data_IF_100631430153
#
_entry.id   IF_100631430153
#
_cell.length_a   1.000
_cell.length_b   1.000
_cell.length_c   1.000
_cell.angle_alpha   90.00
_cell.angle_beta   90.00
_cell.angle_gamma   90.00
#
_symmetry.space_group_name_H-M   'P 1'
#
loop_
_entity.id
_entity.type
_entity.pdbx_description
1 polymer ?
#
# COMPACT_ATOMS: atom_id res chain seq x y z
N UNK A 1 52.01 40.87 -30.88
CA UNK A 1 53.83 41.52 -30.31
C UNK A 1 53.74 41.68 -28.76
N UNK A 2 54.87 40.74 -28.21
CA UNK A 2 55.28 41.53 -26.68
C UNK A 2 54.54 40.00 -25.67
N UNK A 3 55.21 38.82 -25.61
CA UNK A 3 56.41 38.38 -24.83
C UNK A 3 56.43 38.18 -23.57
N UNK A 4 56.38 36.47 -23.39
CA UNK A 4 56.54 35.47 -22.22
C UNK A 4 57.79 35.77 -21.50
N UNK A 5 58.26 35.71 -20.47
CA UNK A 5 58.78 34.90 -19.93
C UNK A 5 58.66 33.44 -18.91
N UNK A 6 58.64 32.64 -19.37
CA UNK A 6 59.41 31.74 -18.24
C UNK A 6 59.96 31.55 -17.08
N UNK A 7 59.62 31.15 -15.68
CA UNK A 7 60.30 31.24 -15.08
C UNK A 7 60.15 29.34 -14.27
N UNK A 8 61.31 28.70 -14.34
CA UNK A 8 60.95 27.20 -13.51
C UNK A 8 61.84 27.52 -12.25
N UNK A 9 61.74 26.97 -11.23
CA UNK A 9 62.73 26.91 -10.45
C UNK A 9 62.54 25.56 -9.85
N UNK A 10 62.83 24.51 -10.27
CA UNK A 10 64.24 23.66 -8.63
C UNK A 10 63.48 22.40 -7.97
N UNK A 11 63.76 21.44 -8.58
CA UNK A 11 63.47 20.11 -7.31
C UNK A 11 64.32 20.04 -5.80
N UNK A 12 63.46 19.89 -4.67
CA UNK A 12 64.23 19.76 -3.93
C UNK A 12 64.26 18.26 -3.33
N UNK A 13 64.48 17.45 -3.04
CA UNK A 13 64.69 15.81 -2.76
C UNK A 13 64.68 15.63 -1.37
N UNK A 14 63.82 15.64 -0.20
CA UNK A 14 63.19 15.58 0.75
C UNK A 14 63.35 13.89 0.97
N UNK A 15 64.27 13.25 1.52
CA UNK A 15 64.26 11.64 1.82
C UNK A 15 63.49 11.68 3.25
N UNK A 16 62.17 11.10 3.84
CA UNK A 16 61.75 11.06 4.75
C UNK A 16 61.30 9.48 5.10
N UNK A 17 61.78 9.06 6.43
CA UNK A 17 61.54 7.98 6.68
C UNK A 17 60.38 7.49 6.98
N UNK A 18 59.68 6.49 6.50
CA UNK A 18 58.67 6.21 6.96
C UNK A 18 58.67 4.89 8.39
N UNK A 19 58.38 5.05 9.45
CA UNK A 19 58.48 4.28 10.53
C UNK A 19 57.09 3.34 10.34
N UNK A 20 57.54 2.14 10.06
CA UNK A 20 56.24 1.35 10.01
C UNK A 20 55.88 1.20 11.21
N UNK A 21 54.68 1.30 11.85
CA UNK A 21 53.81 0.73 12.88
C UNK A 21 52.84 0.42 12.46
N UNK A 22 53.13 -1.30 13.20
CA UNK A 22 52.07 -2.41 12.87
C UNK A 22 50.52 -1.42 13.58
N UNK A 23 49.53 -1.48 12.76
CA UNK A 23 48.03 -1.26 12.94
C UNK A 23 47.52 -2.59 13.51
N UNK A 24 47.49 -2.91 14.72
CA UNK A 24 46.44 -3.66 15.00
C UNK A 24 45.22 -3.74 13.90
N UNK A 25 44.37 -4.55 13.30
CA UNK A 25 43.25 -4.57 12.88
C UNK A 25 42.18 -4.75 14.19
N UNK A 26 41.25 -3.61 14.51
CA UNK A 26 40.34 -4.08 14.69
C UNK A 26 39.22 -4.48 14.26
N UNK A 27 39.16 -5.95 14.10
CA UNK A 27 37.80 -6.57 13.80
C UNK A 27 36.66 -5.82 14.22
N UNK A 28 35.92 -4.71 13.23
CA UNK A 28 34.70 -4.29 13.02
C UNK A 28 33.71 -5.32 13.43
N UNK A 29 32.93 -5.13 14.27
CA UNK A 29 32.22 -6.39 14.63
C UNK A 29 31.37 -5.75 12.96
N UNK A 30 30.62 -6.70 12.58
CA UNK A 30 29.48 -6.54 11.43
C UNK A 30 28.61 -6.76 12.49
N UNK A 31 27.89 -5.38 12.85
CA UNK A 31 26.72 -5.55 13.19
C UNK A 31 25.60 -6.27 12.14
N UNK A 32 25.29 -7.22 12.32
CA UNK A 32 24.37 -8.35 11.82
C UNK A 32 23.04 -7.47 11.39
N UNK A 33 22.66 -7.15 10.35
CA UNK A 33 20.74 -6.16 10.60
C UNK A 33 19.82 -7.90 10.94
N UNK A 34 19.26 -7.37 11.79
CA UNK A 34 18.45 -8.37 11.69
C UNK A 34 17.68 -9.06 10.72
N UNK A 35 17.93 -9.90 10.14
CA UNK A 35 17.38 -10.56 8.85
C UNK A 35 15.69 -10.74 8.94
N UNK A 36 15.20 -9.89 7.87
CA UNK A 36 13.95 -9.69 7.84
C UNK A 36 13.42 -11.42 7.89
N UNK A 37 13.54 -12.67 8.27
CA UNK A 37 13.64 -14.17 8.57
C UNK A 37 12.95 -13.90 10.10
N UNK A 38 13.73 -13.12 10.85
CA UNK A 38 13.60 -13.22 11.92
C UNK A 38 11.75 -12.51 12.62
N UNK A 39 11.49 -11.89 11.59
CA UNK A 39 10.20 -11.39 11.97
C UNK A 39 8.91 -11.95 11.52
N UNK A 40 8.77 -13.80 10.71
CA UNK A 40 8.17 -14.22 10.33
C UNK A 40 7.59 -15.37 10.91
N UNK A 41 8.24 -15.20 12.26
CA UNK A 41 7.53 -17.08 12.69
C UNK A 41 6.47 -16.58 13.83
N UNK A 42 5.55 -15.47 13.75
CA UNK A 42 4.49 -15.43 14.12
C UNK A 42 3.16 -14.79 13.54
N UNK A 43 3.36 -14.75 12.27
CA UNK A 43 2.50 -13.84 11.04
C UNK A 43 1.56 -14.89 10.67
N UNK A 44 0.20 -14.42 11.06
CA UNK A 44 -1.59 -14.94 10.92
C UNK A 44 -1.21 -15.49 8.99
N UNK A 45 -1.74 -16.76 9.18
CA UNK A 45 -1.41 -16.78 7.48
C UNK A 45 -2.68 -17.30 6.92
N UNK A 46 -2.92 -16.35 5.41
CA UNK A 46 -4.23 -16.15 4.88
C UNK A 46 -3.98 -16.40 3.38
N UNK A 47 -4.77 -17.60 3.12
CA UNK A 47 -4.69 -18.23 2.21
C UNK A 47 -4.94 -18.16 0.75
N UNK A 48 -5.45 -16.68 0.94
CA UNK A 48 -5.91 -15.98 -0.83
C UNK A 48 -5.62 -14.32 -0.70
N UNK A 49 -4.69 -14.25 -1.90
CA UNK A 49 -4.33 -12.40 -1.99
C UNK A 49 -5.62 -11.84 -2.58
N UNK A 50 -6.82 -12.33 -3.46
CA UNK A 50 -7.52 -12.00 -4.21
C UNK A 50 -8.51 -11.22 -3.15
N UNK A 51 -9.24 -10.13 -3.40
CA UNK A 51 -10.01 -8.89 -2.43
C UNK A 51 -11.11 -9.65 -3.24
N UNK A 52 -12.19 -9.46 -1.86
CA UNK A 52 -13.62 -9.71 -1.49
C UNK A 52 -14.37 -9.16 -0.63
N UNK A 53 -15.72 -8.25 -0.65
CA UNK A 53 -16.21 -7.79 -0.19
C UNK A 53 -16.54 -8.38 1.89
N UNK A 54 -16.77 -10.06 1.85
CA UNK A 54 -17.26 -10.67 2.30
C UNK A 54 -16.14 -11.13 3.44
N UNK A 55 -14.49 -10.79 3.15
CA UNK A 55 -13.36 -11.32 3.31
C UNK A 55 -13.18 -11.47 4.77
N UNK A 56 -12.58 -12.15 5.61
CA UNK A 56 -12.22 -12.67 6.92
C UNK A 56 -11.01 -12.45 7.14
N UNK A 57 -10.36 -11.61 6.88
CA UNK A 57 -9.01 -11.56 7.32
C UNK A 57 -8.21 -10.74 8.53
N UNK A 58 -7.02 -10.56 9.14
CA UNK A 58 -6.29 -9.60 10.02
C UNK A 58 -6.20 -8.22 8.90
N UNK A 59 -7.19 -7.20 9.68
CA UNK A 59 -7.09 -5.92 8.93
C UNK A 59 -6.32 -5.13 9.51
N UNK A 60 -5.39 -4.26 8.68
CA UNK A 60 -4.34 -3.55 9.17
C UNK A 60 -3.11 -4.14 10.00
N UNK A 61 -3.04 -5.38 9.46
CA UNK A 61 -1.66 -6.26 10.43
C UNK A 61 -0.67 -6.49 9.22
N UNK A 62 0.36 -7.15 9.60
CA UNK A 62 1.49 -7.91 8.42
C UNK A 62 0.66 -9.21 8.32
N UNK A 63 0.92 -10.13 6.94
CA UNK A 63 0.09 -11.32 7.22
C UNK A 63 1.14 -11.95 6.46
N UNK A 64 1.47 -13.39 6.07
CA UNK A 64 1.93 -14.16 5.54
C UNK A 64 0.79 -14.57 4.59
N UNK A 65 0.69 -14.33 3.32
CA UNK A 65 -0.24 -15.05 2.35
C UNK A 65 0.35 -16.12 1.35
N UNK A 66 -0.20 -16.98 1.30
CA UNK A 66 0.22 -18.50 0.51
C UNK A 66 -1.34 -18.59 -0.12
N UNK A 67 -0.79 -17.98 -1.42
CA UNK A 67 -1.97 -18.48 -2.46
C UNK A 67 -1.65 -19.49 -3.28
N UNK A 68 -2.12 -19.93 -3.96
CA UNK A 68 -2.27 -21.46 -4.80
C UNK A 68 -1.82 -21.07 -6.26
N UNK A 69 -1.92 -20.15 -6.36
CA UNK A 69 -1.60 -19.05 -8.12
C UNK A 69 -0.44 -18.13 -7.71
N UNK A 70 -0.25 -17.79 -6.75
CA UNK A 70 0.22 -16.13 -6.69
C UNK A 70 1.60 -16.74 -5.90
N UNK A 71 1.72 -17.85 -4.73
CA UNK A 71 2.84 -18.27 -4.30
C UNK A 71 2.92 -17.58 -2.70
N UNK A 72 4.07 -17.77 -2.06
CA UNK A 72 4.09 -16.75 -1.17
C UNK A 72 4.32 -15.15 -0.92
N UNK A 73 3.69 -14.59 -0.44
CA UNK A 73 3.70 -13.38 -0.27
C UNK A 73 3.35 -12.96 1.08
N UNK A 74 4.15 -11.37 1.27
CA UNK A 74 3.48 -10.88 2.79
C UNK A 74 3.29 -9.65 2.34
N UNK A 75 1.77 -9.13 3.21
CA UNK A 75 0.91 -7.99 2.83
C UNK A 75 0.42 -7.44 3.99
N UNK A 76 -0.28 -6.19 3.89
CA UNK A 76 -1.64 -5.68 5.04
C UNK A 76 -2.24 -5.45 4.04
N UNK A 77 -3.80 -5.87 4.46
CA UNK A 77 -4.67 -5.53 4.15
C UNK A 77 -5.36 -4.50 4.64
N UNK A 78 -6.16 -3.65 4.25
CA UNK A 78 -6.95 -2.53 4.82
C UNK A 78 -8.39 -2.21 4.17
N UNK A 79 -9.12 -1.96 5.00
CA UNK A 79 -10.59 -1.80 4.46
C UNK A 79 -11.03 -0.50 5.18
N UNK A 80 -11.82 0.49 4.50
CA UNK A 80 -12.24 1.47 4.93
C UNK A 80 -13.96 1.67 4.22
N UNK A 81 -14.89 2.38 5.02
CA UNK A 81 -16.25 2.39 4.80
C UNK A 81 -16.50 4.19 4.46
N UNK A 82 -16.75 4.39 3.35
CA UNK A 82 -17.33 5.01 2.73
C UNK A 82 -19.12 5.78 3.30
N UNK A 83 -19.64 6.62 3.10
CA UNK A 83 -20.84 7.24 3.81
C UNK A 83 -21.91 6.79 4.55
N UNK A 84 -21.39 6.59 5.66
CA UNK A 84 -22.00 6.38 6.88
C UNK A 84 -22.05 4.93 7.28
N UNK A 85 -23.03 4.28 7.37
CA UNK A 85 -23.53 2.90 8.22
C UNK A 85 -23.24 1.73 6.82
N UNK A 86 -22.74 0.97 6.76
CA UNK A 86 -22.81 -0.66 6.01
C UNK A 86 -24.26 -0.48 4.99
N UNK A 87 -25.18 -0.17 5.96
CA UNK A 87 -26.64 -0.74 5.39
C UNK A 87 -27.18 0.14 4.88
N UNK A 88 -26.77 1.61 3.91
CA UNK A 88 -26.86 2.54 3.22
C UNK A 88 -27.05 2.30 1.58
N UNK A 89 -28.06 2.53 1.02
CA UNK A 89 -27.83 2.54 -0.15
C UNK A 89 -26.96 3.67 -0.73
N UNK A 90 -26.29 3.59 -1.88
CA UNK A 90 -24.88 4.22 -2.09
C UNK A 90 -23.58 4.06 -0.78
N UNK A 91 -24.22 3.46 -0.08
CA UNK A 91 -22.28 3.47 0.81
C UNK A 91 -21.34 2.68 -0.12
N UNK A 92 -20.34 3.08 0.20
CA UNK A 92 -19.11 2.86 -0.30
C UNK A 92 -17.70 1.88 0.24
N UNK A 93 -17.49 0.76 0.28
CA UNK A 93 -15.74 0.06 1.00
C UNK A 93 -15.08 0.09 -0.25
N UNK A 94 -14.25 0.27 0.88
CA UNK A 94 -12.59 0.32 -0.27
C UNK A 94 -11.83 -0.77 0.51
N UNK A 95 -11.44 -1.99 -0.24
CA UNK A 95 -10.67 -2.62 0.52
C UNK A 95 -9.38 -2.51 -0.42
N UNK A 96 -8.19 -3.40 0.06
CA UNK A 96 -6.77 -2.84 -0.58
C UNK A 96 -5.90 -3.86 0.52
N UNK A 97 -5.00 -4.21 -0.28
CA UNK A 97 -4.07 -5.45 -0.26
C UNK A 97 -2.76 -4.33 -0.78
N UNK A 98 -2.02 -4.28 -0.04
CA UNK A 98 -0.33 -4.02 0.20
C UNK A 98 0.50 -4.36 0.69
N UNK A 99 1.33 -4.83 -0.99
CA UNK A 99 2.33 -6.33 -0.82
C UNK A 99 3.73 -5.23 -1.33
N UNK A 100 5.08 -5.81 -1.04
CA UNK A 100 6.55 -4.86 -1.20
C UNK A 100 6.27 -4.66 -2.65
N UNK A 101 5.43 -5.65 -3.59
CA UNK A 101 5.55 -5.01 -5.21
C UNK A 101 4.32 -4.67 -5.82
N UNK A 102 3.18 -4.89 -5.41
CA UNK A 102 1.98 -4.06 -6.19
C UNK A 102 0.62 -3.89 -4.74
N UNK A 103 0.08 -2.92 -5.03
CA UNK A 103 -1.33 -2.69 -4.28
C UNK A 103 -2.56 -2.82 -4.97
N UNK A 104 -3.12 -3.86 -4.60
CA UNK A 104 -4.64 -3.82 -5.34
C UNK A 104 -5.71 -3.30 -4.24
N UNK A 105 -6.76 -2.45 -5.24
CA UNK A 105 -8.22 -2.21 -4.86
C UNK A 105 -9.16 -2.94 -5.65
N UNK A 106 -9.73 -3.02 -4.41
CA UNK A 106 -11.36 -2.92 -4.63
C UNK A 106 -12.51 -1.93 -4.31
N UNK A 107 -13.33 -1.64 -4.65
CA UNK A 107 -14.24 -1.02 -4.72
C UNK A 107 -15.50 -1.27 -4.28
N UNK A 108 -16.64 -1.58 -3.73
CA UNK A 108 -18.06 -1.63 -4.03
C UNK A 108 -18.77 -1.04 -2.88
N UNK A 109 -19.95 -0.98 -4.05
CA UNK A 109 -21.04 0.08 -3.73
C UNK A 109 -22.43 -1.01 -3.02
N UNK A 110 -22.83 -0.08 -2.11
CA UNK A 110 -24.11 -1.25 -1.84
C UNK A 110 -25.04 -0.29 -2.68
N UNK A 111 -26.24 -0.62 -2.99
CA UNK A 111 -27.28 -0.11 -3.88
C UNK A 111 -28.62 -0.67 -3.29
N UNK A 112 -29.74 -0.43 -3.10
CA UNK A 112 -30.73 -0.69 -2.79
C UNK A 112 -31.74 -0.99 -3.74
N UNK A 113 -32.39 -1.70 -4.48
CA UNK A 113 -33.44 -1.78 -5.76
C UNK A 113 -34.88 -1.89 -4.67
N UNK A 114 -35.46 -1.39 -5.26
CA UNK A 114 -36.97 -1.31 -4.26
C UNK A 114 -37.33 -2.93 -5.40
N UNK A 115 -38.10 -3.56 -4.62
CA UNK A 115 -39.09 -4.82 -5.05
C UNK A 115 -40.47 -5.14 -4.44
N UNK A 116 -40.96 -4.89 -5.49
CA UNK A 116 -42.29 -4.55 -4.96
C UNK A 116 -42.73 -6.44 -4.84
N UNK A 117 -43.36 -6.71 -3.44
CA UNK A 117 -43.71 -7.85 -3.09
C UNK A 117 -45.48 -7.03 -2.68
N UNK A 118 -46.13 -8.15 -2.48
CA UNK A 118 -47.34 -8.53 -1.74
C UNK A 118 -47.78 -9.38 -0.82
N UNK A 119 -48.28 -8.79 0.29
CA UNK A 119 -49.05 -9.79 1.13
C UNK A 119 -50.14 -9.50 1.21
N UNK A 120 -51.11 -10.78 0.89
CA UNK A 120 -52.41 -10.86 1.41
C UNK A 120 -52.99 -11.16 2.79
N UNK A 121 -53.93 -9.86 2.74
CA UNK A 121 -55.05 -10.51 4.32
C UNK A 121 -56.70 -10.57 3.97
N UNK A 122 -57.10 -11.59 3.68
CA UNK A 122 -58.07 -12.38 3.23
C UNK A 122 -58.16 -12.09 1.62
N UNK A 123 -58.86 -11.09 1.11
CA UNK A 123 -59.25 -10.85 -0.20
C UNK A 123 -58.61 -9.64 -0.98
N UNK A 124 -57.65 -9.16 -0.21
CA UNK A 124 -57.06 -7.44 -0.37
C UNK A 124 -55.81 -7.48 -0.40
N UNK A 125 -54.86 -7.74 -1.37
CA UNK A 125 -53.32 -6.88 -1.49
C UNK A 125 -52.70 -6.14 -1.28
N UNK A 126 -51.55 -5.93 0.21
CA UNK A 126 -51.23 -4.91 0.30
C UNK A 126 -50.01 -5.04 -0.42
N UNK A 127 -49.20 -4.13 -0.27
CA UNK A 127 -48.12 -3.61 -1.52
C UNK A 127 -46.96 -3.63 0.01
N UNK A 128 -45.94 -4.82 0.12
CA UNK A 128 -45.08 -4.32 0.77
C UNK A 128 -43.49 -3.90 -0.06
N UNK A 129 -43.10 -2.83 0.65
CA UNK A 129 -42.00 -2.43 0.12
C UNK A 129 -40.42 -3.07 0.64
N UNK A 130 -40.11 -3.88 -0.44
CA UNK A 130 -38.87 -5.01 -0.18
C UNK A 130 -37.82 -4.24 -1.12
N UNK A 131 -36.78 -4.42 -0.58
CA UNK A 131 -35.94 -3.81 -1.05
C UNK A 131 -34.19 -5.27 -1.03
N UNK A 132 -34.06 -5.23 -2.20
CA UNK A 132 -32.99 -6.23 -2.78
C UNK A 132 -31.62 -5.44 -2.20
N UNK A 133 -30.55 -5.85 -1.73
CA UNK A 133 -29.41 -4.94 -2.29
C UNK A 133 -28.84 -5.60 -2.82
N UNK A 134 -28.22 -4.89 -3.81
CA UNK A 134 -26.85 -5.29 -4.75
C UNK A 134 -25.60 -4.64 -4.23
N UNK A 135 -24.76 -5.51 -4.39
CA UNK A 135 -23.23 -5.05 -4.41
C UNK A 135 -22.43 -4.94 -5.54
N UNK A 136 -22.00 -3.85 -6.09
CA UNK A 136 -21.46 -3.75 -7.14
C UNK A 136 -19.90 -3.62 -6.97
N UNK A 137 -19.22 -3.94 -7.70
CA UNK A 137 -17.38 -4.09 -7.63
C UNK A 137 -17.23 -3.26 -8.90
N UNK A 138 -16.44 -2.26 -8.23
CA UNK A 138 -15.81 -1.63 -9.19
C UNK A 138 -14.57 -1.54 -9.91
N UNK A 139 -13.77 -1.31 -10.41
CA UNK A 139 -12.79 -1.47 -11.07
C UNK A 139 -11.73 0.14 -10.59
N UNK A 140 -10.59 0.01 -10.44
CA UNK A 140 -10.03 1.01 -9.88
C UNK A 140 -8.86 1.34 -11.01
N UNK A 141 -9.06 2.51 -11.95
CA UNK A 141 -8.06 2.96 -12.89
C UNK A 141 -6.91 3.57 -12.40
N UNK A 142 -7.42 4.64 -11.40
CA UNK A 142 -5.93 5.61 -10.79
C UNK A 142 -6.20 5.36 -9.22
N UNK A 143 -5.03 4.98 -8.97
CA UNK A 143 -4.66 5.73 -7.12
C UNK A 143 -3.91 6.83 -7.33
N UNK A 144 -4.20 7.72 -6.79
CA UNK A 144 -3.59 9.03 -6.02
C UNK A 144 -3.56 8.77 -4.46
N UNK A 145 -1.89 8.51 -4.32
CA UNK A 145 -1.80 8.61 -2.71
C UNK A 145 -1.15 9.90 -2.45
N UNK A 146 -1.53 10.48 -1.33
CA UNK A 146 -0.52 11.65 -0.76
C UNK A 146 0.11 11.03 0.54
N UNK A 147 1.69 11.16 0.37
CA UNK A 147 2.42 10.58 1.72
C UNK A 147 3.20 11.92 1.88
N UNK A 148 2.50 12.66 2.90
CA UNK A 148 3.13 14.23 3.28
C UNK A 148 2.92 15.28 2.02
N UNK A 149 3.16 15.33 1.24
CA UNK A 149 3.51 16.85 0.81
C UNK A 149 3.86 16.30 -0.76
N UNK A 150 3.97 14.92 -0.99
CA UNK A 150 4.19 13.91 -2.11
C UNK A 150 2.94 13.44 -2.50
N UNK A 151 2.54 13.44 -3.81
CA UNK A 151 1.17 13.07 -4.34
C UNK A 151 1.44 11.71 -5.67
N UNK A 152 1.71 10.73 -5.29
CA UNK A 152 1.88 9.40 -6.26
C UNK A 152 0.85 9.34 -6.95
N UNK A 153 0.97 9.17 -8.22
CA UNK A 153 -0.21 8.75 -9.19
C UNK A 153 0.36 7.50 -9.98
N UNK A 154 -0.55 6.90 -10.02
CA UNK A 154 -0.40 5.50 -9.87
C UNK A 154 -1.66 4.94 -11.51
N UNK A 155 -1.49 4.25 -12.47
CA UNK A 155 -1.92 4.20 -13.16
C UNK A 155 -2.10 2.36 -13.42
N UNK A 156 -3.34 2.00 -13.53
CA UNK A 156 -3.65 0.38 -13.80
C UNK A 156 -4.82 0.00 -14.93
N UNK A 157 -4.28 -1.22 -15.77
CA UNK A 157 -5.64 -1.84 -16.40
C UNK A 157 -6.28 -2.31 -15.90
N UNK A 158 -5.71 -3.01 -14.83
CA UNK A 158 -6.39 -4.34 -13.83
C UNK A 158 -7.17 -4.14 -12.43
N UNK A 159 -6.91 -2.98 -11.65
CA UNK A 159 -6.67 -3.03 -10.58
C UNK A 159 -5.80 -3.21 -9.47
N UNK A 160 -4.63 -3.18 -10.00
CA UNK A 160 -3.29 -3.53 -9.38
C UNK A 160 -2.52 -2.63 -9.66
N UNK A 161 -1.79 -1.99 -9.01
CA UNK A 161 -1.12 -0.54 -9.41
C UNK A 161 0.47 -1.86 -8.67
N UNK A 162 1.82 -1.01 -9.40
CA UNK A 162 2.97 -1.44 -9.38
C UNK A 162 3.72 -0.49 -8.05
N UNK A 163 4.23 -0.81 -7.46
CA UNK A 163 5.12 -0.28 -6.39
C UNK A 163 6.80 -0.09 -6.82
N UNK A 164 6.78 0.77 -6.81
CA UNK A 164 8.48 1.08 -7.33
C UNK A 164 9.46 1.73 -6.18
N UNK A 165 10.68 1.47 -6.42
CA UNK A 165 11.54 2.05 -5.32
C UNK A 165 11.16 3.48 -4.42
N UNK A 166 10.57 4.12 -4.94
CA UNK A 166 10.34 5.49 -4.42
C UNK A 166 9.30 5.60 -3.59
N UNK A 167 7.96 4.94 -4.08
CA UNK A 167 6.51 4.92 -3.53
C UNK A 167 7.26 3.63 -1.94
N UNK A 168 7.69 2.90 -2.01
CA UNK A 168 8.12 1.81 -1.20
C UNK A 168 8.79 2.31 -0.14
N UNK A 169 9.69 3.66 -0.53
CA UNK A 169 10.51 4.25 0.12
C UNK A 169 9.64 5.10 1.34
N UNK A 170 8.33 6.10 0.39
CA UNK A 170 7.69 6.85 0.58
C UNK A 170 6.78 6.25 2.14
N UNK A 171 6.67 5.25 1.48
CA UNK A 171 5.39 4.35 2.48
C UNK A 171 6.01 3.71 3.57
N UNK A 172 7.59 3.18 3.65
CA UNK A 172 8.24 2.91 4.93
C UNK A 172 8.15 3.96 5.66
N UNK A 173 8.62 4.83 5.50
CA UNK A 173 8.88 6.39 5.95
C UNK A 173 7.57 7.07 5.93
N UNK A 174 6.09 6.80 6.24
CA UNK A 174 4.91 7.41 5.69
C UNK A 174 5.02 8.13 7.28
N UNK A 175 4.40 9.17 7.87
CA UNK A 175 4.38 8.95 9.35
C UNK A 175 3.00 8.62 9.36
N UNK A 176 2.79 8.41 11.11
CA UNK A 176 1.98 7.35 11.88
C UNK A 176 0.41 7.95 11.87
N UNK A 177 -0.38 8.66 10.64
CA UNK A 177 -1.17 8.85 10.59
C UNK A 177 -2.21 8.42 9.60
N UNK A 178 -3.36 8.74 9.54
CA UNK A 178 -4.17 8.58 8.38
C UNK A 178 -3.84 9.30 6.82
N UNK A 179 -3.71 8.32 5.73
CA UNK A 179 -3.48 9.20 4.59
C UNK A 179 -4.34 9.24 3.84
N UNK A 180 -4.28 10.40 3.00
CA UNK A 180 -5.55 10.66 1.89
C UNK A 180 -5.53 9.49 0.88
N UNK A 181 -6.02 9.07 0.00
CA UNK A 181 -6.04 8.73 -1.21
C UNK A 181 -7.63 8.91 -1.91
N UNK A 182 -7.14 9.44 -3.14
CA UNK A 182 -8.30 9.21 -4.10
C UNK A 182 -8.18 8.17 -5.49
N UNK A 183 -9.28 7.76 -5.64
CA UNK A 183 -9.68 5.98 -6.97
C UNK A 183 -10.05 6.99 -7.57
N UNK A 184 -9.58 6.84 -8.81
CA UNK A 184 -10.49 7.15 -10.47
C UNK A 184 -10.85 5.45 -10.22
N UNK A 185 -12.10 5.41 -10.05
CA UNK A 185 -12.77 4.28 -10.76
C UNK A 185 -13.25 4.36 -12.55
N UNK A 186 -13.41 2.72 -13.15
CA UNK A 186 -13.63 2.40 -14.52
C UNK A 186 -15.22 3.62 -14.78
N UNK A 187 -15.29 4.50 -15.81
CA UNK A 187 -15.91 5.31 -16.17
C UNK A 187 -16.04 6.76 -15.29
N UNK A 188 -14.88 6.93 -15.02
CA UNK A 188 -14.46 8.15 -14.60
C UNK A 188 -14.86 9.16 -13.31
N UNK A 189 -15.56 8.27 -12.27
CA UNK A 189 -16.12 8.87 -11.20
C UNK A 189 -14.92 8.58 -10.46
N UNK A 190 -14.85 10.01 -9.67
CA UNK A 190 -13.97 9.66 -8.61
C UNK A 190 -14.55 9.29 -6.56
N UNK A 191 -13.41 8.43 -6.12
CA UNK A 191 -13.59 8.28 -4.76
C UNK A 191 -12.95 8.58 -3.44
N UNK A 192 -12.98 9.49 -2.56
CA UNK A 192 -11.95 10.27 -1.60
C UNK A 192 -11.98 8.92 -0.36
N UNK A 193 -11.15 8.52 -0.45
CA UNK A 193 -10.69 7.54 1.18
C UNK A 193 -9.27 7.78 2.06
N UNK A 194 -9.62 7.50 2.74
CA UNK A 194 -8.23 7.45 3.47
C UNK A 194 -7.81 5.53 4.14
N UNK A 195 -6.15 5.67 3.93
CA UNK A 195 -5.41 4.06 4.39
C UNK A 195 -5.43 4.84 6.20
N UNK A 196 -6.22 3.81 6.97
CA UNK A 196 -5.99 3.73 8.69
C UNK A 196 -4.57 3.90 8.86
N UNK A 197 -4.42 4.95 9.50
CA UNK A 197 -3.31 4.54 10.25
C UNK A 197 -2.39 3.65 11.06
N UNK A 198 -3.27 2.38 11.51
CA UNK A 198 -2.35 1.38 11.77
C UNK A 198 -2.42 0.40 10.52
N UNK A 199 -3.33 0.41 9.39
CA UNK A 199 -2.15 -0.06 7.93
C UNK A 199 -0.78 0.74 7.20
N UNK A 200 -0.86 2.59 7.95
CA UNK A 200 0.13 3.21 7.54
C UNK A 200 1.39 2.42 8.38
N UNK A 201 1.47 2.36 9.40
CA UNK A 201 2.55 1.70 10.91
C UNK A 201 2.93 0.32 10.25
N UNK A 202 1.82 -0.97 10.00
CA UNK A 202 2.48 -1.71 9.81
C UNK A 202 3.55 -2.04 7.83
N UNK A 203 3.13 -0.59 7.15
CA UNK A 203 3.58 -0.72 5.91
C UNK A 203 5.56 -0.64 6.29
N UNK A 204 5.87 0.08 7.33
CA UNK A 204 7.13 -0.37 7.81
C UNK A 204 7.94 -1.85 8.10
N UNK A 205 7.21 -2.32 8.48
CA UNK A 205 7.19 -4.07 8.54
C UNK A 205 7.55 -4.52 7.06
N UNK A 206 6.55 -4.32 5.91
CA UNK A 206 6.86 -5.02 4.56
C UNK A 206 7.52 -4.01 3.49
N UNK A 207 7.56 -2.91 3.35
CA UNK A 207 8.18 -2.05 2.78
C UNK A 207 9.74 -1.72 3.55
#
# INVERSE_FOLDING_TARGET
MIDLPQTIPVLLLGASLAVLSPRLCTASSVQKLPSLAQASTNLQVVKSAGLSPDMNVPWSKPVKIVDPFEGELFGVFDRNYLGGSLYRSGSKQVISLWTPSSIRLLVTINNDQASSSFYTAGNIYYPRPDYVRFVTTKKVDKLLLKVREQVFRLDSSTGTFAVNKELATALKNAPDENLDIRLVLEGGQTVDSEIGKQTVKAWQSIY
#
